data_IF_061666467063
#
_entry.id   IF_061666467063
#
_cell.length_a   1.000
_cell.length_b   1.000
_cell.length_c   1.000
_cell.angle_alpha   90.00
_cell.angle_beta   90.00
_cell.angle_gamma   90.00
#
_symmetry.space_group_name_H-M   'P 1'
#
loop_
_entity.id
_entity.type
_entity.pdbx_description
1 polymer ?
#
# COMPACT_ATOMS: atom_id res chain seq x y z
N UNK A 1 -9.66 -1.79 -3.05
CA UNK A 1 -11.20 -2.03 -3.38
C UNK A 1 -11.24 -2.96 -2.37
N UNK A 2 -12.97 -2.98 -1.62
CA UNK A 2 -13.45 -3.96 -0.80
C UNK A 2 -12.46 -5.34 -1.23
N UNK A 3 -12.20 -5.71 -2.74
CA UNK A 3 -12.01 -7.04 -3.40
C UNK A 3 -10.40 -7.21 -2.76
N UNK A 4 -9.72 -6.10 -2.12
CA UNK A 4 -8.34 -6.66 -1.85
C UNK A 4 -8.23 -6.83 -0.31
N UNK A 5 -9.09 -6.77 -0.12
CA UNK A 5 -9.12 -6.76 1.94
C UNK A 5 -9.50 -8.68 1.75
N UNK A 6 -10.29 -8.85 0.54
CA UNK A 6 -10.80 -10.05 0.56
C UNK A 6 -9.66 -11.05 0.37
N UNK A 7 -8.44 -10.89 -0.87
CA UNK A 7 -7.21 -11.34 -1.29
C UNK A 7 -6.23 -11.21 0.01
N UNK A 8 -6.24 -10.62 1.04
CA UNK A 8 -5.30 -10.23 2.43
C UNK A 8 -5.81 -11.19 2.86
N UNK A 9 -7.38 -11.20 3.63
CA UNK A 9 -7.68 -12.44 4.63
C UNK A 9 -7.78 -14.09 3.92
N UNK A 10 -7.94 -13.70 2.95
CA UNK A 10 -7.62 -15.61 2.18
C UNK A 10 -5.84 -15.73 2.97
N UNK A 11 -5.06 -14.99 3.52
CA UNK A 11 -3.64 -15.30 3.12
C UNK A 11 -3.86 -16.03 4.63
N UNK A 12 -4.95 -15.35 5.41
CA UNK A 12 -4.75 -15.74 6.94
C UNK A 12 -3.58 -15.87 8.24
N UNK A 13 -2.60 -14.79 7.45
CA UNK A 13 -1.32 -14.38 7.69
C UNK A 13 -1.64 -12.69 8.54
N UNK A 14 -2.22 -12.33 8.30
CA UNK A 14 -2.55 -10.53 8.62
C UNK A 14 -4.06 -10.88 9.62
N UNK A 15 -3.56 -10.13 10.75
CA UNK A 15 -4.72 -10.48 11.84
C UNK A 15 -5.17 -8.76 12.67
N UNK A 16 -4.34 -7.65 11.58
CA UNK A 16 -4.81 -6.42 11.68
C UNK A 16 -6.30 -5.81 11.07
N UNK A 17 -6.73 -4.52 11.36
CA UNK A 17 -7.45 -4.12 10.69
C UNK A 17 -6.91 -3.29 9.71
N UNK A 18 -8.13 -3.09 8.73
CA UNK A 18 -8.37 -2.90 7.16
C UNK A 18 -9.14 -1.49 7.29
N UNK A 19 -8.32 -0.44 6.46
CA UNK A 19 -8.85 0.53 5.92
C UNK A 19 -9.15 1.08 4.30
N UNK A 20 -10.30 0.72 3.59
CA UNK A 20 -10.46 1.02 2.54
C UNK A 20 -10.33 2.67 1.59
N UNK A 21 -10.03 2.94 1.13
CA UNK A 21 -9.64 4.55 0.27
C UNK A 21 -10.99 4.70 -0.38
N UNK A 22 -11.35 3.75 -1.38
CA UNK A 22 -12.38 3.45 -2.14
C UNK A 22 -11.58 4.08 -3.29
N UNK A 23 -10.36 4.25 -3.60
CA UNK A 23 -9.79 4.20 -4.96
C UNK A 23 -8.57 4.69 -4.50
N UNK A 24 -8.00 5.28 -6.07
CA UNK A 24 -6.40 6.05 -5.47
C UNK A 24 -6.71 7.51 -6.23
N UNK A 25 -5.40 8.45 -5.83
CA UNK A 25 -5.79 9.90 -6.70
C UNK A 25 -5.46 9.88 -7.72
N UNK A 26 -6.08 10.08 -9.32
CA UNK A 26 -6.10 10.40 -10.37
C UNK A 26 -6.46 11.30 -10.69
N UNK A 27 -5.81 12.63 -11.39
CA UNK A 27 -5.76 13.60 -11.55
C UNK A 27 -6.50 13.01 -13.14
N UNK A 28 -6.30 12.18 -14.42
CA UNK A 28 -6.37 12.50 -15.30
C UNK A 28 -7.92 11.43 -15.76
N UNK A 29 -8.67 10.74 -14.05
CA UNK A 29 -9.60 10.73 -13.96
C UNK A 29 -10.52 11.86 -13.34
N UNK A 30 -10.15 12.85 -12.51
CA UNK A 30 -10.25 14.07 -11.79
C UNK A 30 -10.87 13.48 -10.23
N UNK A 31 -9.98 12.51 -9.83
CA UNK A 31 -10.27 11.95 -8.33
C UNK A 31 -8.91 12.74 -7.48
N UNK A 32 -10.00 13.74 -6.64
CA UNK A 32 -9.17 14.12 -6.01
C UNK A 32 -9.11 13.27 -4.35
N UNK A 33 -8.15 13.57 -3.62
CA UNK A 33 -8.12 13.20 -2.27
C UNK A 33 -9.21 12.87 -1.32
N UNK A 34 -10.29 14.35 -1.55
CA UNK A 34 -11.23 14.51 -0.87
C UNK A 34 -12.49 13.55 -1.11
N UNK A 35 -12.48 12.54 -2.49
CA UNK A 35 -13.30 11.88 -2.90
C UNK A 35 -12.98 10.49 -2.74
N UNK A 36 -11.68 10.39 -1.73
CA UNK A 36 -11.03 8.90 -1.10
C UNK A 36 -11.58 8.98 0.44
N UNK A 37 -11.29 8.38 1.06
CA UNK A 37 -11.65 8.24 2.43
C UNK A 37 -10.43 8.25 3.23
N UNK A 38 -9.60 9.01 2.82
CA UNK A 38 -8.18 9.01 3.36
C UNK A 38 -8.46 10.20 4.94
N UNK A 39 -9.06 11.01 4.34
CA UNK A 39 -9.58 12.01 5.72
C UNK A 39 -9.80 11.18 6.89
N UNK A 40 -10.75 10.29 7.09
CA UNK A 40 -11.22 8.96 8.09
C UNK A 40 -10.01 8.25 8.36
N UNK A 41 -9.73 8.42 7.88
CA UNK A 41 -7.77 7.10 8.36
C UNK A 41 -7.09 8.36 8.73
N UNK A 42 -6.86 9.85 8.50
CA UNK A 42 -6.26 10.32 9.31
C UNK A 42 -6.82 10.90 10.69
N UNK A 43 -8.01 10.72 10.93
CA UNK A 43 -8.97 10.84 11.99
C UNK A 43 -8.48 9.54 12.98
N UNK A 44 -8.80 8.50 11.95
CA UNK A 44 -8.26 7.15 12.75
C UNK A 44 -7.48 6.94 14.08
N UNK A 45 -6.11 7.20 12.70
CA UNK A 45 -5.06 7.37 13.26
C UNK A 45 -4.38 8.37 14.56
N UNK A 46 -4.98 9.26 13.84
CA UNK A 46 -4.34 10.03 15.08
C UNK A 46 -5.58 10.35 16.12
N UNK A 47 -6.39 9.96 16.45
CA UNK A 47 -7.28 9.64 17.90
C UNK A 47 -7.05 7.89 18.28
N UNK A 48 -6.30 7.17 17.97
CA UNK A 48 -5.99 6.11 18.26
C UNK A 48 -4.80 5.75 18.92
N UNK A 49 -4.08 4.51 19.72
CA UNK A 49 -2.75 3.86 19.39
C UNK A 49 -2.45 3.57 18.72
N UNK A 50 -2.26 3.88 17.43
CA UNK A 50 -1.90 2.59 16.28
C UNK A 50 -0.75 2.74 16.38
N UNK A 51 -0.14 1.68 16.27
CA UNK A 51 1.50 1.12 16.17
C UNK A 51 2.36 1.08 14.54
N UNK A 52 1.45 1.00 13.60
CA UNK A 52 1.90 1.21 12.09
C UNK A 52 -0.04 1.17 11.55
N UNK A 53 1.04 2.08 10.29
CA UNK A 53 -0.02 1.72 9.07
C UNK A 53 0.71 1.30 7.69
N UNK A 54 0.29 -0.02 7.35
CA UNK A 54 0.19 -0.56 6.43
C UNK A 54 0.02 0.02 4.70
N UNK A 55 0.35 0.11 4.05
CA UNK A 55 -0.11 0.90 2.54
C UNK A 55 0.10 -0.46 1.69
N UNK A 56 -1.32 -0.74 1.05
CA UNK A 56 -1.32 -1.68 0.55
C UNK A 56 -2.07 -1.39 -0.61
N UNK A 57 -1.56 -0.52 -1.58
CA UNK A 57 -1.62 0.37 -2.53
C UNK A 57 -1.22 -0.62 -3.57
N UNK A 58 -1.86 -0.86 -4.89
CA UNK A 58 -1.20 -0.96 -5.74
C UNK A 58 -0.09 -0.21 -6.56
N UNK A 59 0.92 -0.75 -6.96
CA UNK A 59 2.28 0.22 -7.19
C UNK A 59 1.89 0.26 -9.22
N UNK A 60 0.94 1.29 -8.83
CA UNK A 60 0.93 1.62 -10.32
C UNK A 60 1.13 3.63 -10.12
N UNK A 61 1.47 4.78 -11.09
CA UNK A 61 1.86 6.04 -11.22
C UNK A 61 0.37 6.46 -9.80
N UNK A 62 -0.68 6.37 -10.34
CA UNK A 62 -1.84 6.77 -8.94
C UNK A 62 -1.59 6.43 -7.77
N UNK A 63 -1.02 5.09 -7.73
CA UNK A 63 -1.25 4.34 -6.18
C UNK A 63 -0.11 4.46 -5.81
N UNK A 64 1.53 5.06 -6.52
CA UNK A 64 2.30 5.66 -6.15
C UNK A 64 2.29 6.73 -5.68
N UNK A 65 1.36 7.74 -6.37
CA UNK A 65 1.19 9.31 -5.84
C UNK A 65 0.26 8.98 -4.70
N UNK A 66 -1.09 8.39 -4.44
CA UNK A 66 -1.41 8.26 -3.11
C UNK A 66 -0.96 7.79 -1.74
N UNK A 67 0.16 6.65 -2.04
CA UNK A 67 0.76 5.94 -1.35
C UNK A 67 2.00 7.48 -0.38
N UNK A 68 2.37 8.46 -1.32
CA UNK A 68 2.99 9.11 -0.99
C UNK A 68 2.57 10.31 -0.21
N UNK A 69 1.68 10.64 -0.81
CA UNK A 69 0.45 11.47 -0.22
C UNK A 69 -0.14 11.09 1.27
N UNK A 70 -0.34 9.85 1.22
CA UNK A 70 -0.78 9.25 2.64
C UNK A 70 -0.11 9.36 3.54
N UNK A 71 1.02 8.95 3.06
CA UNK A 71 2.45 8.67 3.92
C UNK A 71 2.71 10.07 4.49
N UNK A 72 3.23 10.55 3.73
CA UNK A 72 3.18 12.39 4.42
C UNK A 72 1.62 12.58 5.22
N UNK A 73 0.83 12.56 5.52
CA UNK A 73 -0.08 13.02 6.48
C UNK A 73 -0.01 12.09 7.50
N UNK A 74 0.27 11.14 7.31
CA UNK A 74 0.46 9.91 8.73
C UNK A 74 1.47 9.78 9.50
N UNK A 75 2.75 9.72 9.21
CA UNK A 75 4.13 9.57 9.65
C UNK A 75 4.04 10.31 10.74
N UNK A 76 3.13 11.85 10.79
CA UNK A 76 3.60 11.75 12.09
C UNK A 76 3.08 11.54 13.07
N UNK A 77 2.20 10.71 12.78
CA UNK A 77 1.74 10.28 14.06
C UNK A 77 1.96 8.29 14.46
N UNK A 78 2.23 8.11 13.31
CA UNK A 78 2.35 6.38 14.02
C UNK A 78 3.57 6.07 12.39
N UNK A 79 4.27 4.69 12.76
CA UNK A 79 5.07 3.96 11.67
C UNK A 79 3.78 3.71 10.63
N UNK A 80 4.76 3.78 9.11
CA UNK A 80 4.24 3.55 8.34
C UNK A 80 4.98 2.61 7.34
N UNK A 81 4.69 1.34 6.80
CA UNK A 81 5.32 1.09 6.32
C UNK A 81 4.41 0.36 4.59
N UNK A 82 4.95 -0.47 3.93
CA UNK A 82 4.43 -0.43 2.65
C UNK A 82 4.56 -1.81 2.37
N UNK A 83 3.64 -2.47 1.60
CA UNK A 83 4.04 -4.22 1.28
C UNK A 83 5.18 -4.21 0.12
N UNK A 84 5.73 -5.23 0.20
CA UNK A 84 6.43 -5.39 -0.51
C UNK A 84 6.45 -5.89 -1.76
N UNK A 85 7.50 -5.34 -2.88
CA UNK A 85 7.20 -5.39 -4.13
C UNK A 85 8.07 -6.34 -4.88
N UNK A 86 7.55 -7.52 -5.55
CA UNK A 86 8.90 -8.15 -6.58
C UNK A 86 7.63 -9.13 -6.92
N UNK A 87 8.73 -10.35 -7.35
CA UNK A 87 8.21 -11.64 -8.07
C UNK A 87 7.51 -11.92 -7.27
N UNK A 88 6.76 -12.84 -8.24
CA UNK A 88 6.11 -13.86 -7.50
C UNK A 88 6.19 -15.23 -7.24
N UNK A 89 6.12 -15.75 -5.94
CA UNK A 89 6.92 -17.11 -5.37
C UNK A 89 6.21 -18.07 -6.58
N UNK A 90 6.86 -19.13 -7.42
CA UNK A 90 6.59 -19.84 -8.51
C UNK A 90 7.06 -19.11 -9.47
N UNK A 91 7.69 -17.80 -10.20
CA UNK A 91 7.88 -17.11 -11.21
C UNK A 91 9.30 -17.62 -11.59
N UNK A 92 9.20 -17.44 -13.05
CA UNK A 92 10.49 -17.61 -13.35
C UNK A 92 11.60 -16.17 -13.75
N UNK A 93 12.76 -15.49 -12.99
CA UNK A 93 13.52 -13.98 -13.55
C UNK A 93 13.50 -13.90 -14.88
N UNK A 94 13.79 -14.82 -15.71
CA UNK A 94 13.60 -14.85 -17.33
C UNK A 94 11.79 -13.73 -18.24
N UNK A 95 11.05 -14.44 -17.42
CA UNK A 95 9.73 -14.02 -17.78
C UNK A 95 8.84 -12.75 -17.32
N UNK A 96 9.89 -12.37 -16.11
CA UNK A 96 9.37 -11.36 -15.07
C UNK A 96 9.45 -9.75 -15.70
N UNK A 97 9.03 -8.87 -15.93
CA UNK A 97 9.35 -7.48 -16.23
C UNK A 97 10.37 -6.91 -15.54
N UNK A 98 11.26 -5.57 -16.39
CA UNK A 98 12.07 -5.25 -16.01
C UNK A 98 12.02 -4.12 -14.75
N UNK A 99 10.26 -3.78 -14.45
CA UNK A 99 9.88 -2.99 -13.29
C UNK A 99 10.20 -3.87 -12.25
N UNK A 100 9.56 -4.79 -12.31
CA UNK A 100 9.13 -5.86 -11.54
C UNK A 100 10.79 -6.40 -10.72
N UNK A 101 11.53 -6.67 -11.89
CA UNK A 101 12.81 -6.98 -11.33
C UNK A 101 13.60 -5.76 -10.74
N UNK A 102 13.79 -4.54 -11.02
CA UNK A 102 14.11 -3.62 -10.31
C UNK A 102 13.55 -3.29 -9.03
N UNK A 103 12.23 -3.53 -8.76
CA UNK A 103 11.69 -3.10 -7.64
C UNK A 103 12.22 -4.55 -6.71
N UNK A 104 11.99 -6.08 -7.14
CA UNK A 104 12.73 -7.11 -6.14
C UNK A 104 14.56 -6.83 -6.21
N UNK A 105 15.32 -6.10 -6.95
CA UNK A 105 16.70 -6.30 -6.34
C UNK A 105 16.78 -5.01 -5.39
N UNK A 106 15.62 -3.86 -5.46
CA UNK A 106 15.75 -2.73 -4.62
C UNK A 106 15.47 -3.21 -3.18
N UNK A 107 14.27 -4.08 -3.03
CA UNK A 107 13.63 -4.78 -1.75
C UNK A 107 14.79 -6.42 -1.50
N UNK A 108 15.69 -6.40 -1.86
CA UNK A 108 16.56 -7.54 -1.71
C UNK A 108 16.74 -7.44 0.41
N UNK A 109 16.59 -8.89 0.85
CA UNK A 109 17.28 -8.84 1.92
C UNK A 109 18.29 -9.40 1.98
N UNK A 110 19.21 -9.11 3.25
CA UNK A 110 20.07 -10.18 3.71
C UNK A 110 19.49 -11.30 4.23
N UNK A 111 20.46 -11.95 4.01
CA UNK A 111 20.24 -13.68 4.37
C UNK A 111 21.23 -13.81 5.62
N UNK A 112 20.34 -14.19 6.75
CA UNK A 112 20.58 -14.59 7.68
C UNK A 112 21.42 -16.25 8.29
#
# INVERSE_FOLDING_TARGET
DSRDVIAIEKTREYRGQYHVLGGVISPMDGIGPEQLHIQQLVQRVSQKTIQEVILAINPSVEGETTTLYIGQLIRPFTKVTRIAFGLPMGGDLEYADEVTLARALEGRRELE
#
